data_IF_681962441546
#
_entry.id   IF_681962441546
#
_cell.length_a   1.000
_cell.length_b   1.000
_cell.length_c   1.000
_cell.angle_alpha   90.00
_cell.angle_beta   90.00
_cell.angle_gamma   90.00
#
_symmetry.space_group_name_H-M   'P 1'
#
loop_
_entity.id
_entity.type
_entity.pdbx_description
1 polymer ?
#
# COMPACT_ATOMS: atom_id res chain seq x y z
N UNK A 1 3.26 -6.02 28.41
CA UNK A 1 3.95 -6.28 26.64
C UNK A 1 3.33 -8.01 26.85
N UNK A 2 2.74 -8.66 27.45
CA UNK A 2 2.08 -9.86 27.34
C UNK A 2 0.40 -9.74 26.62
N UNK A 3 0.13 -8.50 26.39
CA UNK A 3 -0.88 -8.07 26.46
C UNK A 3 -2.20 -8.80 27.61
N UNK A 4 -1.77 -9.21 28.43
CA UNK A 4 -2.13 -9.29 29.83
C UNK A 4 -2.66 -8.19 30.38
N UNK A 5 -4.26 -8.27 31.27
CA UNK A 5 -4.04 -6.89 31.96
C UNK A 5 -3.77 -7.24 33.44
N UNK A 6 -4.10 -6.03 33.90
CA UNK A 6 -3.89 -5.85 35.51
C UNK A 6 -4.24 -7.29 36.25
N UNK A 7 -5.74 -7.51 35.87
CA UNK A 7 -6.06 -8.86 35.89
C UNK A 7 -5.64 -10.24 35.64
N UNK A 8 -4.86 -11.04 35.94
CA UNK A 8 -4.49 -12.14 35.43
C UNK A 8 -4.54 -13.32 34.78
N UNK A 9 -6.21 -13.05 34.80
CA UNK A 9 -6.91 -13.86 33.71
C UNK A 9 -7.91 -13.61 32.90
N UNK A 10 -7.61 -12.18 32.61
CA UNK A 10 -7.88 -10.98 30.96
C UNK A 10 -6.99 -10.81 30.29
N UNK A 11 -7.48 -10.69 28.97
CA UNK A 11 -5.71 -10.57 28.11
C UNK A 11 -6.57 -9.25 27.42
N UNK A 12 -6.35 -8.10 26.85
CA UNK A 12 -6.76 -6.75 25.87
C UNK A 12 -5.84 -6.90 24.62
N UNK A 13 -6.20 -6.94 23.67
CA UNK A 13 -5.58 -6.96 22.30
C UNK A 13 -6.74 -5.67 21.43
N UNK A 14 -5.82 -5.41 20.51
CA UNK A 14 -6.79 -4.26 19.75
C UNK A 14 -6.49 -2.57 19.94
N UNK A 15 -7.54 -1.96 19.51
CA UNK A 15 -8.17 -0.52 19.74
C UNK A 15 -8.37 0.15 21.14
N UNK A 16 -8.65 -0.90 21.95
CA UNK A 16 -9.05 -0.72 23.20
C UNK A 16 -8.21 -0.69 24.44
N UNK A 17 -6.84 -1.12 23.36
CA UNK A 17 -5.23 -1.04 24.61
C UNK A 17 -4.89 0.25 24.39
N UNK A 18 -4.53 0.94 25.84
CA UNK A 18 -3.43 1.70 25.58
C UNK A 18 -2.17 1.18 26.05
N UNK A 19 -1.61 0.47 25.10
CA UNK A 19 0.08 -0.13 25.56
C UNK A 19 1.43 0.77 25.83
N UNK A 20 1.71 0.91 26.82
CA UNK A 20 3.13 1.89 27.22
C UNK A 20 2.00 3.37 26.52
N UNK A 21 1.27 4.02 26.87
CA UNK A 21 0.27 5.03 26.64
C UNK A 21 -0.19 5.13 25.33
N UNK A 22 0.21 4.33 24.33
CA UNK A 22 -0.18 4.35 22.98
C UNK A 22 -1.22 3.58 22.32
N UNK A 23 -2.42 4.20 21.85
CA UNK A 23 -3.56 3.76 21.18
C UNK A 23 -3.18 2.94 19.84
N UNK A 24 -3.00 1.94 19.23
CA UNK A 24 -3.11 1.56 17.86
C UNK A 24 -4.41 1.60 17.25
N UNK A 25 -5.09 2.64 16.37
CA UNK A 25 -5.96 2.04 15.51
C UNK A 25 -5.68 1.94 13.91
N UNK A 26 -4.61 1.07 13.70
CA UNK A 26 -4.44 0.38 12.39
C UNK A 26 -4.28 -1.04 12.94
N UNK A 27 -4.69 -1.91 11.90
CA UNK A 27 -4.50 -3.46 12.05
C UNK A 27 -3.57 -4.02 11.84
N UNK A 28 -2.43 -3.86 11.63
CA UNK A 28 -0.77 -4.38 11.57
C UNK A 28 -0.29 -4.51 13.18
N UNK A 29 -0.50 -3.53 14.03
CA UNK A 29 -0.32 -3.25 15.01
C UNK A 29 -0.89 -4.26 16.19
N UNK A 30 -2.54 -4.40 15.59
CA UNK A 30 -3.33 -5.32 16.49
C UNK A 30 -3.12 -6.71 16.42
N UNK A 31 -2.42 -7.28 14.97
CA UNK A 31 -1.85 -8.57 14.86
C UNK A 31 -0.95 -9.08 15.58
N UNK A 32 -0.24 -8.03 15.73
CA UNK A 32 1.17 -8.44 16.79
C UNK A 32 1.01 -8.20 17.81
N UNK A 33 0.01 -7.63 18.41
CA UNK A 33 -0.32 -7.86 19.82
C UNK A 33 -1.49 -9.19 19.82
N UNK A 34 -2.17 -9.84 18.88
CA UNK A 34 -2.46 -10.99 19.15
C UNK A 34 -2.13 -12.00 19.15
N UNK A 35 -1.02 -11.76 18.53
CA UNK A 35 0.37 -12.70 17.90
C UNK A 35 0.76 -13.53 19.73
N UNK A 36 1.34 -12.45 20.00
CA UNK A 36 2.04 -12.06 21.57
C UNK A 36 1.07 -12.85 22.75
N UNK A 37 -0.61 -12.38 22.49
CA UNK A 37 -1.49 -12.77 23.58
C UNK A 37 -1.47 -14.32 23.24
N UNK A 38 -1.46 -14.47 22.06
CA UNK A 38 -1.93 -16.32 21.53
C UNK A 38 -0.63 -17.57 22.27
N UNK A 39 0.54 -16.48 21.85
CA UNK A 39 1.95 -17.13 22.35
C UNK A 39 2.02 -17.52 23.80
N UNK A 40 1.36 -16.25 25.02
CA UNK A 40 1.58 -16.02 26.25
C UNK A 40 0.34 -17.05 26.97
N UNK A 41 -0.95 -16.99 26.37
CA UNK A 41 -1.90 -18.14 26.67
C UNK A 41 -1.75 -19.58 26.17
N UNK A 42 -1.12 -19.76 25.08
CA UNK A 42 0.15 -21.58 25.16
C UNK A 42 1.13 -21.83 25.75
N UNK A 43 1.58 -20.79 26.58
CA UNK A 43 2.81 -20.96 27.33
C UNK A 43 3.75 -21.13 26.24
N UNK A 44 3.63 -20.82 25.03
CA UNK A 44 4.68 -20.68 23.77
C UNK A 44 5.52 -19.91 23.72
N UNK A 45 6.87 -19.55 23.87
CA UNK A 45 7.59 -19.04 23.56
C UNK A 45 7.81 -17.25 24.57
N UNK A 46 9.19 -16.91 24.71
CA UNK A 46 9.09 -16.10 25.45
C UNK A 46 8.27 -14.26 25.05
N UNK A 47 7.84 -14.33 23.20
CA UNK A 47 7.86 -12.65 22.85
C UNK A 47 7.21 -12.27 23.57
N UNK A 48 8.03 -10.49 23.54
CA UNK A 48 7.01 -9.38 24.15
C UNK A 48 6.66 -8.41 23.19
N UNK A 49 5.52 -7.62 23.27
CA UNK A 49 4.93 -6.53 22.44
C UNK A 49 5.56 -5.54 23.26
N UNK A 50 6.45 -4.33 22.31
CA UNK A 50 7.24 -3.68 22.89
C UNK A 50 6.83 -2.50 22.20
N UNK A 51 5.64 -2.37 21.19
CA UNK A 51 5.17 -0.98 20.39
C UNK A 51 5.07 -1.44 19.29
N UNK A 52 4.97 -1.25 18.35
CA UNK A 52 5.04 -1.13 16.41
C UNK A 52 4.96 0.31 16.13
N UNK A 53 5.73 0.23 15.27
CA UNK A 53 6.40 1.07 14.09
C UNK A 53 5.00 1.12 13.09
N UNK A 54 4.02 2.43 12.72
CA UNK A 54 2.85 2.67 12.12
C UNK A 54 3.43 2.95 11.06
N UNK A 55 2.99 2.71 9.74
CA UNK A 55 2.84 3.80 8.29
C UNK A 55 0.96 3.60 7.99
N UNK A 56 0.87 4.77 7.30
CA UNK A 56 -0.35 5.42 7.11
C UNK A 56 -0.31 5.70 5.13
N UNK A 57 -1.14 4.80 4.37
CA UNK A 57 -1.10 5.40 2.77
C UNK A 57 -3.12 5.93 2.84
N UNK A 58 -2.50 6.91 2.60
CA UNK A 58 -4.17 7.58 2.05
C UNK A 58 -4.98 7.03 1.10
N UNK A 59 -6.15 6.70 1.05
CA UNK A 59 -7.14 6.13 0.45
C UNK A 59 -8.07 6.71 -0.29
N UNK A 60 -7.90 8.08 -0.70
CA UNK A 60 -9.02 9.05 -1.70
C UNK A 60 -8.31 9.05 -3.07
N UNK A 61 -9.57 9.26 -3.89
CA UNK A 61 -8.95 9.06 -5.25
C UNK A 61 -8.44 10.63 -5.52
N UNK A 62 -7.20 9.93 -6.87
CA UNK A 62 -6.34 11.40 -7.02
C UNK A 62 -5.50 11.95 -5.90
N UNK A 63 -5.38 11.76 -4.76
CA UNK A 63 -4.27 12.17 -3.73
C UNK A 63 -3.33 11.08 -2.94
N UNK A 64 -2.52 11.15 -3.53
CA UNK A 64 -0.92 9.89 -3.04
C UNK A 64 -0.73 10.52 -1.50
N UNK A 65 -0.82 9.93 -0.46
CA UNK A 65 -0.40 10.16 0.57
C UNK A 65 0.31 9.47 1.15
N UNK A 66 1.45 8.99 1.86
CA UNK A 66 2.04 8.00 3.21
C UNK A 66 2.63 9.08 4.18
N UNK A 67 2.87 8.04 4.75
CA UNK A 67 3.67 8.86 6.30
C UNK A 67 3.72 7.68 7.63
N UNK A 68 4.62 7.54 7.97
CA UNK A 68 5.72 6.34 8.97
C UNK A 68 5.70 7.31 10.00
N UNK A 69 6.10 6.68 11.27
CA UNK A 69 6.73 6.64 12.05
C UNK A 69 6.83 8.45 12.48
N UNK A 70 7.60 8.84 12.96
CA UNK A 70 7.71 10.19 13.76
C UNK A 70 7.79 11.20 12.69
N UNK A 71 6.88 11.24 11.62
CA UNK A 71 7.14 12.44 10.61
C UNK A 71 7.23 13.68 11.15
N UNK A 72 6.41 14.12 11.97
CA UNK A 72 6.66 15.50 12.32
C UNK A 72 8.09 16.38 12.33
N UNK A 73 8.71 15.27 13.49
CA UNK A 73 10.25 15.37 14.11
C UNK A 73 10.22 16.35 14.94
N UNK A 74 11.15 16.77 15.84
CA UNK A 74 11.43 16.83 16.73
C UNK A 74 12.64 18.41 16.78
N UNK A 75 13.09 18.78 18.06
CA UNK A 75 14.10 19.59 18.32
C UNK A 75 15.91 18.40 18.32
N UNK A 76 15.39 17.43 18.58
CA UNK A 76 16.51 16.56 18.16
C UNK A 76 17.11 15.53 16.98
N UNK A 77 16.11 16.32 15.95
CA UNK A 77 15.67 15.77 14.80
C UNK A 77 16.66 16.11 13.77
N UNK A 78 17.00 15.74 12.55
CA UNK A 78 17.49 16.56 11.03
C UNK A 78 16.12 16.07 10.45
N UNK A 79 16.23 17.06 8.87
CA UNK A 79 15.15 16.87 8.24
C UNK A 79 15.63 17.23 6.77
N UNK A 80 14.70 16.01 5.54
CA UNK A 80 15.40 16.01 4.82
C UNK A 80 14.29 16.52 3.67
N UNK A 81 14.29 17.64 3.50
CA UNK A 81 12.91 17.89 2.52
C UNK A 81 13.11 18.04 0.67
N UNK A 82 12.35 17.24 -0.05
CA UNK A 82 11.88 17.75 -1.51
C UNK A 82 10.95 17.92 -1.54
N UNK A 83 10.69 19.65 -2.39
CA UNK A 83 9.56 19.86 -2.43
C UNK A 83 9.58 20.41 -3.91
N UNK A 84 8.61 19.89 -4.89
CA UNK A 84 8.50 20.39 -6.10
C UNK A 84 6.96 20.83 -6.18
N UNK A 85 6.76 21.54 -6.04
CA UNK A 85 5.07 22.41 -6.02
C UNK A 85 4.70 22.69 -7.24
N UNK A 86 5.80 22.54 -8.87
CA UNK A 86 4.97 22.47 -9.91
C UNK A 86 4.80 20.84 -10.38
N UNK A 87 5.46 19.92 -10.25
CA UNK A 87 5.36 18.37 -10.29
C UNK A 87 3.92 18.50 -9.16
N UNK A 88 3.71 18.96 -8.12
CA UNK A 88 3.09 17.68 -6.73
C UNK A 88 3.49 17.66 -6.29
N UNK A 89 5.27 17.22 -5.95
CA UNK A 89 5.46 16.56 -4.83
C UNK A 89 6.10 17.18 -3.93
N UNK A 90 5.98 16.41 -2.72
CA UNK A 90 6.37 16.70 -1.76
C UNK A 90 7.15 15.42 -0.46
N UNK A 91 8.05 15.53 -0.54
CA UNK A 91 8.75 14.00 0.57
C UNK A 91 9.77 15.21 1.46
N UNK A 92 9.37 14.92 2.92
CA UNK A 92 10.10 14.70 3.80
C UNK A 92 10.68 13.48 5.04
N UNK A 93 11.66 13.69 4.82
CA UNK A 93 12.63 12.66 6.11
C UNK A 93 12.90 12.98 7.07
N UNK A 94 12.57 12.20 8.40
CA UNK A 94 13.51 12.71 9.64
C UNK A 94 14.18 11.56 10.52
N UNK A 95 15.00 11.91 10.83
CA UNK A 95 16.52 11.49 11.08
C UNK A 95 17.04 11.38 12.23
N UNK A 96 17.11 10.88 13.08
CA UNK A 96 17.77 10.79 14.16
C UNK A 96 18.70 9.55 14.73
N UNK A 97 20.15 10.24 15.02
CA UNK A 97 21.10 9.29 15.20
C UNK A 97 21.68 8.22 13.98
N UNK A 98 22.22 9.02 12.84
CA UNK A 98 21.68 8.56 12.04
C UNK A 98 21.11 7.24 10.91
N UNK A 99 19.74 7.45 11.51
CA UNK A 99 18.64 6.27 11.06
C UNK A 99 17.26 7.23 10.91
N UNK A 100 16.76 6.97 9.83
CA UNK A 100 14.90 6.88 9.61
C UNK A 100 14.33 6.54 10.60
N UNK A 101 13.37 7.72 11.46
CA UNK A 101 11.97 7.71 12.74
C UNK A 101 10.99 8.44 11.73
N UNK A 102 11.20 8.68 10.89
CA UNK A 102 9.73 9.23 10.21
C UNK A 102 9.90 9.99 8.82
N UNK A 103 8.65 9.71 8.42
CA UNK A 103 8.86 10.04 7.08
C UNK A 103 7.21 10.80 6.34
N UNK A 104 7.23 11.78 5.41
CA UNK A 104 5.81 11.81 5.11
C UNK A 104 6.20 11.98 3.45
N UNK A 105 5.29 11.69 2.43
CA UNK A 105 5.51 11.79 1.14
C UNK A 105 4.22 12.04 0.27
N UNK A 106 3.72 12.75 -0.33
CA UNK A 106 2.59 13.57 -0.85
C UNK A 106 3.09 13.56 -2.28
N UNK A 107 1.79 13.36 -3.33
CA UNK A 107 2.46 12.78 -4.81
C UNK A 107 3.03 12.05 -5.36
N UNK A 108 4.71 11.66 -5.41
CA UNK A 108 5.12 10.73 -5.20
C UNK A 108 5.52 9.48 -3.96
N UNK A 109 4.70 8.89 -3.68
CA UNK A 109 4.96 7.58 -2.67
C UNK A 109 5.65 6.45 -3.40
N UNK A 110 5.44 6.42 -4.31
CA UNK A 110 6.57 4.87 -4.66
C UNK A 110 7.18 4.27 -3.58
N UNK A 111 8.54 4.96 -3.10
CA UNK A 111 9.48 4.55 -2.59
C UNK A 111 9.12 4.29 -0.88
N UNK A 112 7.87 4.41 -0.05
CA UNK A 112 6.86 4.41 0.97
C UNK A 112 7.33 3.28 1.87
N UNK A 113 6.89 1.89 1.27
CA UNK A 113 7.47 1.04 1.92
C UNK A 113 9.12 0.40 1.86
N UNK A 114 10.01 1.30 1.15
CA UNK A 114 11.28 0.90 1.49
C UNK A 114 11.58 1.67 2.59
N UNK A 115 10.91 3.20 2.42
CA UNK A 115 11.63 4.17 3.86
C UNK A 115 10.44 3.57 5.15
N UNK A 116 9.44 2.69 4.86
CA UNK A 116 9.20 1.93 5.96
C UNK A 116 9.87 1.10 6.65
N UNK A 117 10.68 0.00 5.80
CA UNK A 117 11.56 -0.76 6.12
C UNK A 117 12.74 -0.84 6.67
N UNK A 118 13.09 0.67 6.35
CA UNK A 118 14.72 1.03 6.87
C UNK A 118 14.08 1.58 8.14
N UNK A 119 13.20 2.25 8.40
CA UNK A 119 12.42 2.18 9.48
C UNK A 119 12.25 1.26 10.69
N UNK A 120 11.83 0.37 10.39
CA UNK A 120 11.18 -1.19 11.07
C UNK A 120 12.97 -1.48 11.62
N UNK A 121 13.54 -1.76 10.23
CA UNK A 121 15.06 -2.07 11.10
C UNK A 121 15.97 -1.20 11.70
N UNK A 122 15.57 -0.30 11.48
CA UNK A 122 16.46 1.18 12.50
C UNK A 122 17.69 1.16 12.01
N UNK A 123 17.85 0.97 10.40
CA UNK A 123 18.95 0.65 9.65
C UNK A 123 20.07 1.78 10.01
N UNK A 124 21.23 1.75 10.30
CA UNK A 124 22.16 2.68 9.88
C UNK A 124 22.14 3.52 8.52
N UNK A 125 22.41 4.81 8.60
CA UNK A 125 22.46 4.98 7.13
C UNK A 125 23.15 6.05 6.62
N UNK A 126 24.56 6.00 7.49
CA UNK A 126 25.60 7.12 7.30
C UNK A 126 25.66 7.17 6.21
N UNK A 127 26.41 6.07 5.11
CA UNK A 127 26.26 6.38 3.81
C UNK A 127 26.11 6.76 2.97
N UNK A 128 24.87 6.98 3.32
CA UNK A 128 23.46 7.58 2.66
C UNK A 128 22.87 8.40 2.50
N UNK A 129 22.78 9.61 3.72
CA UNK A 129 21.86 10.65 3.67
C UNK A 129 21.56 11.35 2.46
N UNK A 130 22.91 11.82 1.62
CA UNK A 130 22.35 12.30 0.65
C UNK A 130 21.84 12.34 -0.72
N UNK A 131 21.60 11.11 -0.78
CA UNK A 131 20.62 10.77 -1.89
C UNK A 131 19.68 9.83 -1.02
N UNK A 132 19.31 9.66 0.14
CA UNK A 132 18.22 9.02 0.43
C UNK A 132 16.70 9.40 0.28
N UNK A 133 16.62 10.95 -0.13
CA UNK A 133 15.23 11.54 -0.30
C UNK A 133 15.05 10.94 -1.82
N UNK A 134 15.91 10.30 -2.46
CA UNK A 134 15.41 10.38 -4.30
C UNK A 134 15.16 8.72 -4.40
N UNK A 135 15.14 8.17 -3.41
CA UNK A 135 14.38 6.26 -2.87
C UNK A 135 15.36 5.12 -3.26
N UNK A 136 15.04 4.79 -3.08
CA UNK A 136 16.10 3.50 -3.34
C UNK A 136 16.36 3.10 -4.19
N UNK A 137 15.72 3.23 -5.74
CA UNK A 137 16.65 3.62 -6.86
C UNK A 137 17.72 4.18 -7.18
N UNK A 138 18.11 5.34 -6.27
CA UNK A 138 19.61 6.03 -6.50
C UNK A 138 20.40 5.45 -5.28
N UNK A 139 19.84 5.16 -4.04
CA UNK A 139 20.68 4.45 -3.54
C UNK A 139 21.58 3.38 -3.47
N UNK A 140 20.63 2.33 -4.87
CA UNK A 140 21.34 0.87 -4.73
C UNK A 140 21.79 0.98 -6.06
N UNK A 141 21.74 1.50 -6.94
CA UNK A 141 22.00 1.67 -8.38
C UNK A 141 23.29 2.68 -9.16
N UNK A 142 24.10 2.62 -9.97
CA UNK A 142 25.14 3.23 -10.52
C UNK A 142 25.00 3.07 -11.84
N UNK A 143 23.49 3.11 -12.12
CA UNK A 143 23.08 3.59 -13.67
C UNK A 143 21.77 2.25 -14.56
N UNK A 144 21.10 1.51 -13.96
CA UNK A 144 20.13 1.28 -14.26
C UNK A 144 18.37 2.49 -14.65
N UNK A 145 18.27 3.16 -15.57
CA UNK A 145 16.86 3.87 -15.19
C UNK A 145 15.67 2.38 -15.19
N UNK A 146 14.85 2.92 -14.68
CA UNK A 146 13.73 2.55 -14.98
C UNK A 146 13.05 1.17 -14.92
N UNK A 147 13.60 0.29 -14.62
CA UNK A 147 12.47 -1.21 -14.83
C UNK A 147 13.15 -2.21 -13.80
N UNK A 148 12.09 -2.73 -12.95
CA UNK A 148 12.49 -3.61 -11.80
C UNK A 148 13.15 -2.75 -10.65
N UNK A 149 12.11 -2.27 -10.02
CA UNK A 149 11.62 -2.08 -8.51
C UNK A 149 11.22 -3.62 -7.71
N UNK A 150 10.82 -4.24 -7.96
CA UNK A 150 10.35 -5.69 -8.06
C UNK A 150 11.30 -6.65 -7.80
N UNK A 151 12.36 -6.49 -8.72
CA UNK A 151 13.42 -7.69 -9.00
C UNK A 151 14.53 -7.27 -7.85
N UNK A 152 15.22 -6.07 -7.65
CA UNK A 152 16.05 -5.75 -6.09
C UNK A 152 15.46 -5.15 -5.08
N UNK A 153 14.38 -5.57 -4.67
CA UNK A 153 13.75 -5.54 -3.36
C UNK A 153 14.79 -6.98 -2.95
N UNK A 154 14.84 -7.22 -1.30
CA UNK A 154 15.31 -8.04 -0.97
C UNK A 154 14.29 -9.46 -0.72
N UNK A 155 14.14 -10.68 -0.23
CA UNK A 155 13.20 -11.35 -0.40
C UNK A 155 12.25 -11.41 1.00
N UNK A 156 13.46 -10.61 2.13
CA UNK A 156 12.45 -10.46 3.41
C UNK A 156 11.67 -9.13 3.02
N UNK A 157 11.83 -8.53 2.44
CA UNK A 157 11.13 -6.32 2.44
C UNK A 157 9.66 -6.85 2.16
N UNK A 158 8.96 -6.07 2.91
CA UNK A 158 7.49 -6.66 2.94
C UNK A 158 7.01 -5.83 1.85
N UNK A 159 5.98 -6.45 1.05
CA UNK A 159 5.39 -5.72 0.07
C UNK A 159 3.94 -5.89 0.68
N UNK A 160 2.79 -6.65 1.59
CA UNK A 160 1.80 -6.18 1.80
C UNK A 160 1.82 -6.21 3.38
N UNK A 161 1.50 -4.86 3.61
CA UNK A 161 1.58 -4.72 5.40
C UNK A 161 0.55 -5.00 6.01
N UNK A 162 -0.81 -5.26 5.42
CA UNK A 162 -1.88 -5.04 5.86
C UNK A 162 -1.61 -6.67 6.31
N UNK A 163 -1.30 -7.33 5.71
CA UNK A 163 -1.20 -9.30 6.07
C UNK A 163 -0.47 -10.36 5.95
N UNK A 164 0.51 -8.63 6.53
CA UNK A 164 2.42 -9.30 6.68
C UNK A 164 3.12 -10.25 5.67
N UNK A 165 3.09 -9.78 4.18
CA UNK A 165 3.36 -10.54 2.98
C UNK A 165 4.68 -10.06 2.57
N UNK A 166 5.93 -10.71 2.49
CA UNK A 166 7.34 -10.28 2.19
C UNK A 166 7.66 -11.28 0.81
N UNK A 167 8.03 -10.37 -0.11
CA UNK A 167 8.18 -10.41 -1.65
C UNK A 167 8.80 -12.47 -1.28
N UNK A 168 9.93 -12.75 -1.03
CA UNK A 168 10.29 -14.20 -0.81
C UNK A 168 8.82 -15.03 -0.53
N UNK A 169 7.77 -14.89 0.46
CA UNK A 169 6.62 -15.52 0.34
C UNK A 169 5.91 -15.70 -1.33
N UNK A 170 5.65 -14.35 -1.65
CA UNK A 170 4.70 -14.18 -3.02
C UNK A 170 5.80 -14.82 -4.21
N UNK A 171 7.85 -14.55 -4.13
CA UNK A 171 7.70 -15.38 -5.44
C UNK A 171 7.99 -16.77 -5.02
N UNK A 172 7.89 -17.57 -4.23
CA UNK A 172 7.99 -18.71 -3.57
C UNK A 172 6.45 -19.19 -4.09
N UNK A 173 5.51 -18.33 -4.05
CA UNK A 173 4.19 -18.90 -4.52
C UNK A 173 4.09 -19.17 -5.85
N UNK A 174 4.61 -18.17 -6.58
CA UNK A 174 4.70 -18.24 -7.79
C UNK A 174 5.03 -19.25 -8.59
N UNK A 175 6.30 -19.32 -8.19
CA UNK A 175 7.56 -20.33 -8.59
C UNK A 175 6.78 -22.10 -8.19
N UNK A 176 6.46 -22.60 -6.77
CA UNK A 176 6.25 -23.38 -6.47
C UNK A 176 4.52 -23.96 -7.26
N UNK A 177 3.43 -23.00 -7.27
CA UNK A 177 2.00 -23.21 -7.62
C UNK A 177 1.84 -22.22 -9.40
N UNK A 178 3.29 -22.25 -9.88
CA UNK A 178 2.42 -21.70 -11.38
C UNK A 178 1.81 -20.36 -11.05
N UNK A 179 1.67 -19.32 -10.50
CA UNK A 179 0.88 -18.68 -10.52
C UNK A 179 1.26 -17.24 -11.31
N UNK A 180 -0.53 -17.04 -12.55
CA UNK A 180 0.14 -15.98 -13.36
C UNK A 180 -0.75 -14.83 -13.24
N UNK A 181 -1.69 -14.95 -12.22
CA UNK A 181 -2.33 -13.45 -12.25
C UNK A 181 -2.18 -13.01 -10.81
N UNK A 182 -3.13 -11.52 -10.52
CA UNK A 182 -2.83 -10.64 -9.35
C UNK A 182 -3.80 -11.59 -8.28
N UNK A 183 -4.93 -12.08 -9.19
CA UNK A 183 -5.80 -13.01 -8.30
C UNK A 183 -5.44 -14.23 -7.56
N UNK A 184 -4.69 -14.95 -8.18
CA UNK A 184 -3.71 -15.84 -7.66
C UNK A 184 -3.08 -15.36 -6.70
N UNK A 185 -2.06 -14.45 -6.72
CA UNK A 185 -1.53 -14.05 -5.62
C UNK A 185 -2.27 -13.61 -4.63
N UNK A 186 -3.47 -13.35 -4.67
CA UNK A 186 -4.27 -12.57 -3.75
C UNK A 186 -4.96 -13.80 -3.12
N UNK A 187 -5.12 -14.70 -3.53
CA UNK A 187 -5.72 -16.06 -3.73
C UNK A 187 -4.65 -17.10 -2.55
N UNK A 188 -3.91 -16.84 -2.87
CA UNK A 188 -2.48 -18.37 -2.38
C UNK A 188 -1.52 -17.09 -1.19
N UNK A 189 -1.56 -15.75 -1.13
CA UNK A 189 -0.48 -15.41 -0.26
C UNK A 189 -1.46 -14.28 0.32
N UNK A 190 -2.27 -13.59 -0.10
CA UNK A 190 -3.36 -12.47 0.73
C UNK A 190 -2.45 -11.24 0.61
N UNK A 191 -1.79 -11.64 -0.14
CA UNK A 191 -1.45 -10.26 -0.79
C UNK A 191 -2.19 -9.51 -1.33
N UNK A 192 -2.29 -8.18 -1.67
CA UNK A 192 -3.48 -7.13 -1.90
C UNK A 192 -5.13 -7.93 -2.12
N UNK A 193 -5.15 -8.46 -0.51
CA UNK A 193 -6.57 -8.76 -0.55
C UNK A 193 -7.24 -7.75 0.61
N UNK A 194 -6.78 -6.93 1.49
CA UNK A 194 -7.12 -5.73 2.26
C UNK A 194 -7.85 -4.94 1.16
N UNK A 195 -6.74 -4.04 1.42
CA UNK A 195 -6.39 -2.11 0.88
C UNK A 195 -6.51 -2.25 -0.39
N UNK A 196 -5.80 -3.54 -0.78
CA UNK A 196 -5.30 -3.30 -2.36
C UNK A 196 -3.81 -2.34 -3.04
N UNK A 197 -3.54 -1.66 -2.07
CA UNK A 197 -2.39 -0.52 -2.47
C UNK A 197 -0.97 -1.33 -2.96
N UNK A 198 -0.79 -3.04 -2.43
CA UNK A 198 0.14 -3.03 -2.95
C UNK A 198 0.06 -4.01 -4.24
N UNK A 199 -0.68 -3.97 -4.73
CA UNK A 199 -1.70 -4.69 -6.27
C UNK A 199 -0.44 -4.23 -7.47
N UNK A 200 0.08 -3.00 -7.28
CA UNK A 200 0.92 -3.17 -8.07
C UNK A 200 2.22 -3.38 -8.52
N UNK A 201 2.64 -3.66 -7.31
CA UNK A 201 3.81 -4.22 -6.47
C UNK A 201 4.03 -5.82 -6.94
N UNK A 202 2.72 -6.51 -6.24
CA UNK A 202 2.39 -7.78 -6.65
C UNK A 202 3.08 -7.90 -8.07
N UNK A 203 1.89 -7.48 -9.05
CA UNK A 203 1.89 -7.41 -10.63
C UNK A 203 3.31 -7.58 -11.18
N UNK A 204 4.21 -6.03 -10.50
CA UNK A 204 5.78 -6.36 -11.02
C UNK A 204 6.74 -7.53 -10.61
N UNK A 205 6.44 -7.85 -9.09
CA UNK A 205 7.15 -8.96 -8.46
C UNK A 205 6.87 -10.35 -9.79
N UNK A 206 5.69 -10.33 -10.21
CA UNK A 206 4.54 -11.64 -10.88
C UNK A 206 5.82 -11.00 -12.59
N UNK A 207 5.52 -9.82 -12.78
CA UNK A 207 6.23 -9.72 -13.82
C UNK A 207 7.76 -10.33 -14.21
N UNK A 208 8.60 -9.86 -12.89
CA UNK A 208 9.64 -10.13 -12.90
C UNK A 208 10.36 -11.47 -12.52
N UNK A 209 9.45 -12.48 -11.89
CA UNK A 209 9.65 -13.53 -11.91
C UNK A 209 9.36 -14.83 -12.72
N UNK A 210 8.23 -14.30 -13.55
CA UNK A 210 7.98 -15.26 -14.97
C UNK A 210 8.79 -14.65 -16.12
N UNK A 211 8.91 -13.75 -15.75
CA UNK A 211 10.06 -13.24 -17.50
C UNK A 211 9.34 -13.01 -18.19
N UNK A 212 9.26 -12.90 -19.40
CA UNK A 212 9.17 -12.43 -20.84
C UNK A 212 7.51 -13.05 -21.52
N UNK A 213 7.40 -14.26 -20.57
CA UNK A 213 6.04 -14.53 -20.63
C UNK A 213 5.01 -14.59 -19.96
N UNK A 214 5.32 -13.34 -18.73
CA UNK A 214 3.91 -12.29 -18.36
C UNK A 214 3.39 -10.94 -19.75
N UNK A 215 2.34 -11.19 -20.03
CA UNK A 215 1.63 -10.27 -20.75
C UNK A 215 0.92 -10.23 -19.18
N UNK A 216 0.90 -8.89 -18.44
CA UNK A 216 -1.03 -8.24 -17.86
C UNK A 216 -1.49 -8.81 -18.40
N UNK A 217 -2.71 -10.03 -18.20
CA UNK A 217 -3.49 -10.49 -18.76
C UNK A 217 -4.52 -9.32 -18.93
N UNK A 218 -5.07 -8.82 -20.42
CA UNK A 218 -5.42 -7.66 -20.37
C UNK A 218 -6.40 -7.71 -19.63
N UNK A 219 -6.79 -6.82 -18.84
CA UNK A 219 -7.09 -6.83 -17.00
C UNK A 219 -8.85 -7.34 -17.74
N UNK A 220 -9.14 -8.33 -16.59
CA UNK A 220 -10.61 -8.92 -17.08
C UNK A 220 -10.59 -7.64 -16.77
N UNK A 221 -11.37 -6.81 -17.84
CA UNK A 221 -12.29 -5.24 -17.36
C UNK A 221 -13.86 -5.48 -16.83
N UNK A 222 -13.54 -5.83 -15.21
CA UNK A 222 -14.74 -5.83 -14.62
C UNK A 222 -16.01 -4.90 -15.43
N UNK A 223 -17.01 -5.31 -15.75
CA UNK A 223 -17.81 -4.30 -16.68
C UNK A 223 -18.48 -3.77 -15.33
N UNK A 224 -18.98 -2.41 -14.78
CA UNK A 224 -19.40 -2.15 -13.96
C UNK A 224 -21.07 -2.14 -13.37
N UNK A 225 -21.63 -2.97 -14.54
CA UNK A 225 -22.86 -3.37 -14.48
C UNK A 225 -23.09 -4.30 -15.58
N UNK A 226 -24.19 -4.94 -15.32
CA UNK A 226 -24.74 -6.15 -16.64
C UNK A 226 -25.24 -5.31 -17.79
N UNK A 227 -25.56 -3.72 -17.88
CA UNK A 227 -25.92 -2.85 -18.74
C UNK A 227 -24.75 -2.40 -19.67
N UNK A 228 -23.55 -2.54 -19.34
CA UNK A 228 -22.84 -2.16 -19.94
C UNK A 228 -21.23 -3.32 -20.04
N UNK A 229 -20.38 -3.51 -21.66
CA UNK A 229 -19.14 -4.14 -21.00
C UNK A 229 -18.05 -3.10 -20.13
N UNK A 230 -18.44 -2.11 -20.31
CA UNK A 230 -17.62 -0.69 -19.93
C UNK A 230 -16.86 -0.93 -18.31
N UNK A 231 -15.85 -0.93 -17.86
CA UNK A 231 -15.60 -0.70 -16.57
C UNK A 231 -15.79 0.84 -15.86
N UNK A 232 -15.53 0.89 -14.77
CA UNK A 232 -15.79 1.96 -13.82
C UNK A 232 -15.01 3.39 -13.87
N UNK A 233 -13.33 2.69 -14.72
CA UNK A 233 -12.47 4.14 -15.62
C UNK A 233 -12.98 4.28 -16.71
N UNK A 234 -12.96 3.07 -17.90
CA UNK A 234 -13.57 3.83 -19.18
C UNK A 234 -14.30 4.61 -19.03
N UNK A 235 -15.81 4.65 -18.25
CA UNK A 235 -16.90 5.55 -18.10
C UNK A 235 -16.32 6.71 -17.53
N UNK A 236 -15.28 6.91 -16.53
CA UNK A 236 -15.19 7.55 -16.33
C UNK A 236 -13.77 8.64 -17.21
N UNK A 237 -13.63 7.97 -18.17
CA UNK A 237 -12.63 8.66 -18.79
C UNK A 237 -13.29 9.05 -20.33
N UNK A 238 -14.49 8.00 -19.99
CA UNK A 238 -15.38 9.02 -22.10
C UNK A 238 -16.00 10.29 -21.53
N UNK A 239 -16.20 10.36 -20.22
CA UNK A 239 -17.33 11.51 -19.62
C UNK A 239 -16.35 12.31 -19.86
N UNK A 240 -15.21 12.86 -19.32
CA UNK A 240 -14.05 13.46 -19.26
C UNK A 240 -13.39 14.16 -21.08
N UNK A 241 -13.07 13.03 -21.32
CA UNK A 241 -12.56 12.87 -22.99
C UNK A 241 -14.00 13.49 -24.32
N UNK A 242 -14.94 13.33 -23.95
CA UNK A 242 -15.83 13.57 -24.78
C UNK A 242 -17.00 14.41 -24.21
N UNK A 243 -16.79 15.22 -23.37
CA UNK A 243 -17.40 16.23 -22.27
C UNK A 243 -18.85 15.79 -22.68
N UNK A 244 -19.24 14.55 -21.77
CA UNK A 244 -20.47 14.09 -21.68
C UNK A 244 -20.99 14.43 -20.86
N UNK A 245 -22.50 15.34 -20.39
CA UNK A 245 -22.89 16.12 -19.14
C UNK A 245 -24.53 15.35 -19.18
N UNK A 246 -24.75 14.53 -19.30
CA UNK A 246 -25.97 13.50 -19.10
C UNK A 246 -25.72 12.49 -19.00
N UNK A 247 -26.72 11.68 -18.45
CA UNK A 247 -26.76 9.93 -17.81
C UNK A 247 -26.82 9.29 -19.30
N UNK A 248 -28.01 9.79 -20.08
CA UNK A 248 -28.37 9.60 -21.56
C UNK A 248 -27.58 9.90 -22.68
N UNK A 249 -26.55 10.78 -22.37
CA UNK A 249 -25.30 10.87 -23.57
C UNK A 249 -24.27 9.82 -22.85
N UNK A 250 -23.90 9.41 -21.95
CA UNK A 250 -23.06 8.52 -21.83
C UNK A 250 -23.51 7.09 -21.71
N UNK A 251 -25.13 6.77 -21.62
CA UNK A 251 -25.35 5.66 -22.22
C UNK A 251 -25.58 5.36 -23.41
N UNK A 252 -25.70 6.26 -24.19
CA UNK A 252 -25.74 6.30 -25.68
C UNK A 252 -24.60 6.39 -26.51
N UNK A 253 -23.50 6.87 -25.92
CA UNK A 253 -22.02 7.31 -26.32
C UNK A 253 -21.39 6.14 -26.24
N UNK A 254 -21.43 5.64 -24.86
CA UNK A 254 -20.72 3.95 -24.28
C UNK A 254 -21.57 2.76 -24.64
N UNK A 255 -22.73 2.96 -25.64
CA UNK A 255 -23.68 1.57 -26.41
C UNK A 255 -24.36 1.10 -25.21
N UNK A 256 -24.74 1.27 -24.41
CA UNK A 256 -25.29 0.73 -23.10
C UNK A 256 -26.58 -0.19 -23.11
N UNK A 257 -26.54 -1.31 -22.82
CA UNK A 257 -27.57 -2.51 -23.31
C UNK A 257 -29.61 -2.39 -23.19
N UNK A 258 -29.11 -1.73 -21.88
CA UNK A 258 -30.19 -0.70 -21.23
C UNK A 258 -30.42 0.77 -21.41
N UNK A 259 -32.01 0.92 -22.05
CA UNK A 259 -32.19 2.45 -22.30
C UNK A 259 -32.13 3.19 -21.37
N UNK A 260 -32.42 2.65 -19.55
CA UNK A 260 -32.74 3.25 -18.41
C UNK A 260 -31.39 2.80 -17.42
N UNK A 261 -30.65 2.15 -17.74
CA UNK A 261 -29.65 1.29 -16.96
C UNK A 261 -30.27 0.73 -15.92
N UNK A 262 -29.14 0.69 -14.90
CA UNK A 262 -29.66 -0.31 -13.65
C UNK A 262 -29.51 0.81 -11.84
N UNK A 263 -30.14 -0.21 -10.94
CA UNK A 263 -29.94 0.53 -9.59
C UNK A 263 -28.01 0.31 -8.97
N UNK A 264 -27.02 -0.32 -10.24
CA UNK A 264 -25.85 0.21 -9.70
C UNK A 264 -25.41 1.11 -10.78
N UNK A 265 -25.42 1.19 -11.80
CA UNK A 265 -24.85 2.14 -12.98
C UNK A 265 -25.89 3.55 -13.03
N UNK A 266 -27.30 3.73 -12.74
CA UNK A 266 -27.48 4.91 -12.44
C UNK A 266 -26.85 6.00 -11.34
N UNK A 267 -26.79 5.68 -9.96
CA UNK A 267 -26.21 6.45 -9.14
C UNK A 267 -24.72 6.92 -9.60
N UNK A 268 -23.95 5.47 -9.93
CA UNK A 268 -22.90 5.68 -10.38
C UNK A 268 -22.47 6.54 -11.37
N UNK A 269 -23.35 6.60 -12.74
CA UNK A 269 -23.25 7.76 -13.21
C UNK A 269 -23.28 8.92 -13.35
N UNK A 270 -24.04 9.52 -11.99
CA UNK A 270 -24.68 10.81 -11.76
C UNK A 270 -23.54 11.12 -10.57
N UNK A 271 -22.84 10.38 -10.06
CA UNK A 271 -21.48 10.90 -9.13
C UNK A 271 -20.41 11.16 -10.12
N UNK A 272 -20.19 10.44 -11.19
CA UNK A 272 -19.13 10.44 -12.24
C UNK A 272 -19.56 11.76 -12.75
N UNK A 273 -21.10 12.13 -13.09
CA UNK A 273 -21.02 13.41 -13.98
C UNK A 273 -20.65 15.04 -13.06
N UNK A 274 -21.35 14.38 -11.77
CA UNK A 274 -21.32 15.47 -10.95
C UNK A 274 -19.62 15.51 -10.17
N UNK A 275 -18.57 14.52 -10.33
CA UNK A 275 -17.39 14.85 -9.30
C UNK A 275 -16.76 15.26 -11.06
N UNK A 276 -17.06 15.61 -11.66
CA UNK A 276 -16.10 16.05 -12.96
C UNK A 276 -16.31 17.40 -13.48
N UNK A 277 -18.18 17.22 -13.33
CA UNK A 277 -17.79 18.96 -13.26
C UNK A 277 -18.68 19.49 -12.41
#
# INVERSE_FOLDING_TARGET
>A
DTMQTYDPKIYAVGECVAHRGIAYGLVAPLFEQAKVAANHLANYGIGRYTGSVTSTKLKVTGIDLFSAGEYMGGKDCEEIVLNDAAGGVYKKLVLRDNKLVGGVMYGDTADGPWYFQLLKDAQDIHDIPDTLIFGQSVVGDVGHQGQNKAASMADTAEVCGCNGVCKGTIVKAIKEKGLFSLDDIKKHTKAASSCGSCAGLCEQILASTIGGAYSPAASNKKPMCPCTDHSHEEVRQAIRDQHLLKVADVQKTMDWKTENGCDKCRPALNYYLISTW
#
